data_IF_152443508277
#
_entry.id   IF_152443508277
#
_cell.length_a   1.000
_cell.length_b   1.000
_cell.length_c   1.000
_cell.angle_alpha   90.00
_cell.angle_beta   90.00
_cell.angle_gamma   90.00
#
_symmetry.space_group_name_H-M   'P 1'
#
loop_
_entity.id
_entity.type
_entity.pdbx_description
1 polymer ?
#
# COMPACT_ATOMS: atom_id res chain seq x y z
N UNK A 1 -6.63 -28.95 -36.72
CA UNK A 1 -6.65 -28.58 -35.11
C UNK A 1 -6.21 -27.37 -35.08
N UNK A 2 -7.69 -26.20 -34.57
CA UNK A 2 -7.60 -25.13 -34.90
C UNK A 2 -6.70 -24.95 -33.40
N UNK A 3 -5.67 -24.07 -33.00
CA UNK A 3 -4.83 -23.46 -32.33
C UNK A 3 -5.55 -22.39 -31.53
N UNK A 4 -5.96 -23.23 -30.50
CA UNK A 4 -6.92 -21.64 -29.59
C UNK A 4 -5.94 -20.71 -29.43
N UNK A 5 -6.63 -19.67 -30.04
CA UNK A 5 -5.85 -18.16 -29.42
C UNK A 5 -5.92 -17.94 -27.87
N UNK A 6 -4.37 -17.93 -27.25
CA UNK A 6 -4.70 -17.90 -26.06
C UNK A 6 -4.96 -16.17 -26.16
N UNK A 7 -6.15 -15.55 -25.59
CA UNK A 7 -5.73 -14.56 -24.91
C UNK A 7 -5.14 -13.47 -24.19
N UNK A 8 -4.90 -12.41 -24.39
CA UNK A 8 -3.64 -11.92 -23.50
C UNK A 8 -3.85 -12.43 -21.89
N UNK A 9 -2.86 -13.56 -21.27
CA UNK A 9 -2.52 -13.43 -19.67
C UNK A 9 -3.61 -12.14 -18.99
N UNK A 10 -3.70 -12.25 -18.23
CA UNK A 10 -4.61 -11.43 -17.67
C UNK A 10 -3.35 -11.18 -16.14
N UNK A 11 -3.01 -10.69 -16.36
CA UNK A 11 -1.98 -8.97 -15.19
C UNK A 11 -2.54 -9.76 -13.43
N UNK A 12 -1.80 -10.75 -13.10
CA UNK A 12 -2.70 -10.95 -12.21
C UNK A 12 -1.79 -10.06 -10.84
N UNK A 13 -2.31 -9.12 -10.25
CA UNK A 13 -2.16 -8.23 -9.24
C UNK A 13 -2.34 -8.19 -7.55
N UNK A 14 -1.24 -8.43 -6.90
CA UNK A 14 -1.48 -8.18 -5.41
C UNK A 14 -1.30 -6.82 -5.13
N UNK A 15 -2.19 -6.25 -4.69
CA UNK A 15 -2.10 -4.48 -3.90
C UNK A 15 -1.55 -4.88 -2.44
N UNK A 16 -0.30 -4.34 -1.95
CA UNK A 16 -0.16 -4.29 -0.71
C UNK A 16 -0.31 -2.32 -0.42
N UNK A 17 -0.92 -2.12 0.12
CA UNK A 17 -1.62 -0.28 0.35
C UNK A 17 -2.77 -0.64 0.24
N UNK A 18 -3.31 1.11 0.38
CA UNK A 18 -4.83 1.31 -0.05
C UNK A 18 -4.65 2.08 -1.11
N UNK A 19 -5.63 3.56 -0.68
CA UNK A 19 -6.66 4.42 -1.78
C UNK A 19 -5.47 4.29 -3.39
N UNK A 20 -4.13 4.67 -3.07
CA UNK A 20 -3.14 5.27 -4.11
C UNK A 20 -3.12 4.03 -5.22
N UNK A 21 -2.32 2.66 -4.53
CA UNK A 21 -2.12 1.73 -5.29
C UNK A 21 -3.94 0.86 -5.62
N UNK A 22 -4.70 0.86 -5.05
CA UNK A 22 -6.28 0.33 -5.11
C UNK A 22 -6.71 0.95 -6.29
N UNK A 23 -7.21 2.78 -6.09
CA UNK A 23 -7.39 3.42 -7.01
C UNK A 23 -6.90 3.26 -8.74
N UNK A 24 -5.61 2.95 -8.43
CA UNK A 24 -4.48 2.81 -9.61
C UNK A 24 -5.11 1.59 -10.21
N UNK A 25 -5.14 0.13 -9.82
CA UNK A 25 -5.74 -0.69 -10.27
C UNK A 25 -6.71 -0.52 -11.67
N UNK A 26 -7.82 0.14 -11.55
CA UNK A 26 -8.94 0.04 -12.33
C UNK A 26 -8.28 0.37 -13.76
N UNK A 27 -7.39 1.00 -13.90
CA UNK A 27 -6.26 1.62 -15.48
C UNK A 27 -5.12 0.84 -15.67
N UNK A 28 -4.69 -0.37 -14.83
CA UNK A 28 -4.25 -1.45 -15.31
C UNK A 28 -4.89 -2.28 -16.50
N UNK A 29 -4.30 -2.85 -16.89
CA UNK A 29 -4.66 -4.37 -18.09
C UNK A 29 -5.53 -5.03 -17.10
N UNK A 30 -6.68 -5.66 -17.44
CA UNK A 30 -7.82 -6.50 -16.79
C UNK A 30 -8.79 -5.66 -15.50
N UNK A 31 -8.58 -4.51 -15.33
CA UNK A 31 -8.29 -3.97 -13.90
C UNK A 31 -8.56 -5.10 -12.52
N UNK A 32 -9.96 -4.57 -12.30
CA UNK A 32 -10.49 -5.61 -11.08
C UNK A 32 -10.05 -7.13 -11.23
N UNK A 33 -10.51 -7.59 -12.53
CA UNK A 33 -10.47 -9.31 -12.82
C UNK A 33 -8.77 -9.25 -12.96
N UNK A 34 -8.02 -8.87 -12.59
CA UNK A 34 -6.54 -9.05 -12.52
C UNK A 34 -6.25 -9.37 -10.69
N UNK A 35 -7.18 -8.43 -10.09
CA UNK A 35 -6.70 -8.28 -8.65
C UNK A 35 -6.70 -9.50 -8.00
N UNK A 36 -5.76 -10.03 -7.65
CA UNK A 36 -5.58 -11.51 -6.76
C UNK A 36 -5.36 -11.90 -5.39
N UNK A 37 -4.95 -10.20 -4.96
CA UNK A 37 -5.23 -10.15 -3.72
C UNK A 37 -4.56 -8.46 -3.50
N UNK A 38 -5.70 -8.35 -1.61
CA UNK A 38 -5.52 -7.14 -1.60
C UNK A 38 -5.39 -7.02 -0.02
N UNK A 39 -3.96 -6.17 0.71
CA UNK A 39 -3.59 -6.15 1.73
C UNK A 39 -3.91 -4.60 2.16
N UNK A 40 -5.03 -3.88 2.90
CA UNK A 40 -4.78 -2.70 3.16
C UNK A 40 -5.39 -2.56 4.39
N UNK A 41 -4.48 -1.00 4.87
CA UNK A 41 -4.72 -0.94 6.29
C UNK A 41 -3.62 -1.54 6.72
N UNK A 42 -2.03 -1.84 6.60
CA UNK A 42 -1.47 -3.01 7.61
C UNK A 42 -0.11 -1.87 7.12
N UNK A 43 0.77 -1.39 8.15
CA UNK A 43 1.95 -0.97 8.05
C UNK A 43 2.91 -2.08 7.75
N UNK A 44 3.61 -1.79 7.18
CA UNK A 44 4.86 -2.82 7.20
C UNK A 44 5.22 -3.35 8.62
N UNK A 45 4.97 -2.48 9.39
CA UNK A 45 5.80 -2.92 10.94
C UNK A 45 4.67 -3.74 11.71
N UNK A 46 3.76 -3.25 11.39
CA UNK A 46 2.82 -4.50 12.15
C UNK A 46 2.61 -5.79 10.83
N UNK A 47 2.53 -5.68 9.89
CA UNK A 47 2.87 -6.51 9.21
C UNK A 47 3.86 -8.21 9.07
N UNK A 48 5.00 -7.13 9.74
CA UNK A 48 6.76 -8.00 10.23
C UNK A 48 7.07 -8.15 11.82
N UNK A 49 5.78 -7.50 12.37
CA UNK A 49 5.91 -7.85 14.33
C UNK A 49 5.64 -9.14 14.77
N UNK A 50 5.92 -9.81 15.77
CA UNK A 50 4.58 -10.73 16.47
C UNK A 50 3.32 -10.78 15.73
N UNK A 51 2.15 -11.17 15.66
CA UNK A 51 0.58 -11.17 15.58
C UNK A 51 0.11 -10.58 17.27
N UNK A 52 -0.30 -9.60 17.39
CA UNK A 52 -1.29 -8.79 18.79
C UNK A 52 -1.80 -9.63 19.38
N UNK A 53 -1.04 -10.00 21.02
CA UNK A 53 -1.59 -10.82 21.95
C UNK A 53 -2.37 -10.16 23.05
N UNK A 54 -1.81 -8.87 23.07
CA UNK A 54 -2.49 -8.45 24.63
C UNK A 54 -3.58 -7.82 24.39
N UNK A 55 -4.15 -7.58 22.79
CA UNK A 55 -5.32 -6.93 22.65
C UNK A 55 -6.16 -7.74 21.62
N UNK A 56 -7.59 -8.08 21.77
CA UNK A 56 -8.73 -8.68 20.63
C UNK A 56 -8.80 -7.10 19.89
N UNK A 57 -8.75 -7.68 18.18
CA UNK A 57 -9.43 -6.87 17.30
C UNK A 57 -10.23 -6.19 17.69
N UNK A 58 -10.89 -5.31 17.47
CA UNK A 58 -12.19 -4.71 17.95
C UNK A 58 -13.17 -4.89 16.98
N UNK A 59 -14.18 -4.82 17.02
CA UNK A 59 -15.40 -5.61 16.56
C UNK A 59 -16.31 -4.26 15.71
N UNK A 60 -16.09 -4.54 13.76
CA UNK A 60 -16.58 -3.10 13.35
C UNK A 60 -17.65 -3.95 12.29
N UNK A 61 -18.46 -2.93 11.91
CA UNK A 61 -19.84 -3.38 11.33
C UNK A 61 -19.50 -3.62 9.94
N UNK A 62 -18.27 -2.94 9.47
CA UNK A 62 -18.00 -3.01 8.16
C UNK A 62 -17.25 -4.08 7.92
N UNK A 63 -17.55 -5.37 6.84
CA UNK A 63 -17.10 -7.15 6.81
C UNK A 63 -15.51 -6.61 6.28
N UNK A 64 -15.68 -5.64 5.24
CA UNK A 64 -14.30 -5.47 4.56
C UNK A 64 -13.40 -4.58 5.91
N UNK A 65 -13.46 -3.48 6.68
CA UNK A 65 -12.66 -3.07 7.61
C UNK A 65 -12.62 -4.07 8.51
N UNK A 66 -13.02 -4.85 8.84
CA UNK A 66 -13.02 -5.73 10.14
C UNK A 66 -12.51 -6.90 9.28
N UNK A 67 -12.14 -7.37 8.36
CA UNK A 67 -11.03 -8.18 7.46
C UNK A 67 -9.99 -7.47 7.95
N UNK A 68 -9.22 -6.21 7.44
CA UNK A 68 -8.47 -5.38 7.50
C UNK A 68 -7.80 -5.29 8.73
N UNK A 69 -8.55 -4.98 9.85
CA UNK A 69 -7.95 -4.63 10.98
C UNK A 69 -7.34 -5.96 11.69
N UNK A 70 -8.48 -7.22 11.24
CA UNK A 70 -7.82 -8.45 11.67
C UNK A 70 -6.11 -9.19 11.08
N UNK A 71 -6.63 -8.67 9.68
CA UNK A 71 -5.42 -8.89 9.13
C UNK A 71 -3.85 -8.55 9.37
N UNK A 72 -4.33 -6.48 10.11
CA UNK A 72 -3.51 -6.12 10.89
C UNK A 72 -3.12 -6.60 12.18
N UNK A 73 -4.10 -6.82 13.27
CA UNK A 73 -3.22 -8.18 14.52
C UNK A 73 -2.61 -9.06 14.98
N UNK A 74 -3.31 -9.91 12.91
CA UNK A 74 -2.69 -11.30 13.07
C UNK A 74 -1.42 -10.91 12.61
N UNK A 75 -0.34 -9.80 11.96
CA UNK A 75 0.42 -9.32 11.31
C UNK A 75 0.42 -10.41 10.02
N UNK A 76 -0.59 -10.46 9.11
CA UNK A 76 -1.17 -11.61 8.16
C UNK A 76 -0.52 -11.34 6.61
N UNK A 77 0.22 -10.26 6.10
CA UNK A 77 1.21 -9.94 5.30
C UNK A 77 2.18 -11.25 4.25
N UNK A 78 2.57 -11.68 5.82
CA UNK A 78 3.61 -12.65 5.02
C UNK A 78 2.85 -13.61 5.03
N UNK A 79 1.66 -13.98 5.38
CA UNK A 79 1.04 -15.53 5.25
C UNK A 79 -0.26 -15.58 3.93
N UNK A 80 -0.37 -14.05 3.42
CA UNK A 80 -0.72 -13.30 1.91
C UNK A 80 0.39 -13.74 1.33
N UNK A 81 1.34 -13.52 1.28
CA UNK A 81 2.88 -13.55 0.00
C UNK A 81 2.52 -15.48 0.16
N UNK A 82 2.99 -15.83 0.79
CA UNK A 82 3.03 -17.32 0.64
C UNK A 82 1.80 -18.08 0.34
N UNK A 83 0.48 -17.78 0.24
CA UNK A 83 -0.35 -18.25 -0.14
C UNK A 83 -0.91 -18.04 -1.57
N UNK A 84 -0.31 -16.41 -1.95
CA UNK A 84 -0.15 -16.44 -3.58
C UNK A 84 0.91 -17.10 -4.30
N UNK A 85 1.94 -17.94 -3.40
CA UNK A 85 2.91 -17.91 -4.23
C UNK A 85 2.84 -18.57 -6.10
N UNK A 86 3.53 -18.24 -6.86
CA UNK A 86 3.19 -18.43 -8.10
C UNK A 86 2.13 -17.72 -8.74
N UNK A 87 0.98 -17.30 -7.72
CA UNK A 87 -0.26 -16.88 -7.95
C UNK A 87 0.08 -15.46 -8.74
N UNK A 88 1.08 -14.91 -8.63
CA UNK A 88 1.03 -13.08 -9.12
C UNK A 88 2.25 -13.08 -9.87
N UNK A 89 2.15 -11.88 -10.88
CA UNK A 89 2.74 -10.90 -11.49
C UNK A 89 3.00 -9.71 -11.51
N UNK A 90 2.69 -9.11 -10.33
CA UNK A 90 2.59 -7.86 -10.32
C UNK A 90 2.38 -7.99 -8.31
N UNK A 91 3.17 -7.11 -7.67
CA UNK A 91 2.89 -6.44 -6.42
C UNK A 91 3.18 -5.00 -6.46
N UNK A 92 1.86 -4.57 -6.58
CA UNK A 92 1.59 -2.62 -6.87
C UNK A 92 1.75 -2.39 -4.97
N UNK A 93 2.67 -1.73 -4.78
CA UNK A 93 2.66 -1.20 -2.89
C UNK A 93 2.71 0.13 -3.20
N UNK A 94 2.09 0.54 -2.04
CA UNK A 94 1.85 2.09 -1.88
C UNK A 94 2.24 2.30 -0.42
N UNK A 95 2.36 3.63 0.16
CA UNK A 95 3.12 3.49 1.55
C UNK A 95 1.86 4.39 2.30
N UNK A 96 0.30 4.89 1.66
CA UNK A 96 -0.24 5.44 2.44
C UNK A 96 -0.99 5.27 3.90
N UNK A 97 -0.79 3.70 4.02
CA UNK A 97 -1.31 3.17 5.07
C UNK A 97 -0.20 3.62 6.08
N UNK A 98 0.90 3.91 5.96
CA UNK A 98 1.81 4.58 7.27
C UNK A 98 1.72 5.96 7.75
N UNK A 99 0.56 6.83 6.98
CA UNK A 99 0.04 8.15 7.17
C UNK A 99 0.24 8.53 8.76
N UNK A 100 -0.73 7.51 9.36
CA UNK A 100 -0.86 7.79 11.06
C UNK A 100 0.07 7.02 11.94
N UNK A 101 1.00 6.50 11.32
CA UNK A 101 1.86 5.46 12.23
C UNK A 101 1.23 4.43 12.69
N UNK A 102 2.20 3.74 13.81
CA UNK A 102 1.58 2.51 14.42
C UNK A 102 1.69 2.71 15.71
N UNK A 103 1.27 1.67 16.51
CA UNK A 103 1.32 1.94 18.55
C UNK A 103 1.93 0.42 18.29
N UNK A 104 2.95 0.76 19.09
CA UNK A 104 3.75 -0.25 19.41
C UNK A 104 3.53 -0.42 20.99
N UNK A 105 3.26 -1.84 21.19
CA UNK A 105 2.84 -2.58 22.48
C UNK A 105 3.90 -3.04 23.39
N UNK A 106 3.28 -3.52 24.62
CA UNK A 106 4.90 -3.57 25.56
C UNK A 106 5.89 -5.23 25.37
N UNK A 107 4.84 -5.83 24.50
CA UNK A 107 5.58 -7.30 24.04
C UNK A 107 6.19 -7.12 22.44
N UNK A 108 6.78 -5.59 22.02
CA UNK A 108 6.83 -5.58 20.88
C UNK A 108 6.05 -5.98 19.37
N UNK A 109 4.74 -6.52 19.72
CA UNK A 109 3.83 -6.22 19.42
C UNK A 109 3.37 -4.59 18.51
N UNK A 110 2.82 -4.81 17.21
CA UNK A 110 2.83 -3.35 16.59
C UNK A 110 1.29 -4.03 16.22
N UNK A 111 0.34 -2.10 16.61
CA UNK A 111 -1.03 -2.42 15.22
C UNK A 111 -0.91 -1.17 14.65
N UNK A 112 -1.22 -1.14 13.39
CA UNK A 112 -1.27 -0.15 12.68
C UNK A 112 -2.22 0.91 12.92
N UNK A 113 -2.01 2.46 13.19
CA UNK A 113 -3.00 3.30 13.44
C UNK A 113 -4.03 3.79 12.06
N UNK A 114 -5.00 3.05 12.31
CA UNK A 114 -5.73 3.13 10.81
C UNK A 114 -7.24 4.08 11.20
N UNK A 115 -7.57 4.93 10.42
CA UNK A 115 -8.75 5.32 10.28
C UNK A 115 -10.29 4.78 10.57
N UNK A 116 -9.98 3.11 10.49
CA UNK A 116 -11.12 2.50 11.00
C UNK A 116 -11.13 2.16 12.50
N UNK A 117 -9.72 1.94 13.22
CA UNK A 117 -9.74 2.58 14.38
C UNK A 117 -10.52 3.41 15.11
N UNK A 118 -9.74 4.47 14.32
CA UNK A 118 -10.31 5.87 14.72
C UNK A 118 -11.92 5.85 14.78
N UNK A 119 -12.37 5.72 13.40
CA UNK A 119 -14.03 5.84 13.46
C UNK A 119 -14.80 4.80 14.50
N UNK A 120 -13.96 3.77 14.65
CA UNK A 120 -14.95 2.97 15.96
C UNK A 120 -14.93 3.07 17.25
N UNK A 121 -13.77 4.47 17.54
CA UNK A 121 -13.17 4.91 18.73
C UNK A 121 -12.79 3.84 19.40
N UNK A 122 -12.03 2.91 18.52
CA UNK A 122 -11.29 1.48 19.12
C UNK A 122 -9.76 2.15 19.73
N UNK A 123 -9.74 2.89 18.94
CA UNK A 123 -8.24 3.71 19.11
C UNK A 123 -7.73 3.37 20.64
N UNK A 124 -8.92 3.95 21.74
CA UNK A 124 -8.81 4.81 22.65
C UNK A 124 -7.60 3.52 23.48
N UNK A 125 -8.25 2.26 23.28
CA UNK A 125 -7.76 0.83 24.05
C UNK A 125 -6.26 0.86 23.52
N UNK A 126 -6.41 0.81 22.03
CA UNK A 126 -4.77 0.46 21.74
C UNK A 126 -3.96 1.33 22.20
N UNK A 127 -4.24 2.83 22.18
CA UNK A 127 -3.52 3.96 22.88
C UNK A 127 -3.38 3.89 24.22
N UNK A 128 -4.12 3.26 25.15
CA UNK A 128 -3.70 3.18 26.85
C UNK A 128 -2.52 1.96 26.40
N UNK A 129 -2.87 0.82 25.91
CA UNK A 129 -1.58 -0.31 26.11
C UNK A 129 -0.67 -0.15 24.91
N UNK A 130 -0.01 1.11 24.23
CA UNK A 130 0.83 1.36 23.55
C UNK A 130 1.27 2.51 23.27
N UNK A 131 2.57 2.47 23.07
CA UNK A 131 3.10 4.08 22.05
C UNK A 131 2.72 4.20 20.66
N UNK A 132 2.60 5.39 20.80
CA UNK A 132 2.37 5.76 19.14
C UNK A 132 3.78 6.40 18.75
N UNK A 133 4.16 5.59 17.35
CA UNK A 133 5.28 6.23 16.89
C UNK A 133 4.82 6.31 15.50
N UNK A 134 5.48 7.44 15.32
CA UNK A 134 4.97 8.42 14.31
C UNK A 134 5.38 8.18 12.32
N UNK A 135 4.80 8.36 11.48
CA UNK A 135 5.24 8.65 10.33
C UNK A 135 6.28 9.86 10.59
N UNK A 136 7.73 9.70 10.10
CA UNK A 136 8.37 10.86 10.07
C UNK A 136 9.41 10.94 11.13
N UNK A 137 9.10 10.28 12.44
CA UNK A 137 9.77 9.94 13.47
C UNK A 137 10.81 9.18 12.86
N UNK A 138 12.44 9.23 13.63
CA UNK A 138 13.41 8.07 13.34
C UNK A 138 13.20 6.66 13.22
N UNK A 139 12.62 6.83 14.93
CA UNK A 139 11.96 5.34 15.80
C UNK A 139 11.17 4.98 14.35
N UNK A 140 10.22 5.51 13.21
CA UNK A 140 9.18 4.63 12.35
C UNK A 140 10.23 4.33 11.52
N UNK A 141 10.89 5.32 10.95
CA UNK A 141 11.97 4.94 9.70
C UNK A 141 12.61 3.83 10.06
N UNK A 142 13.23 3.29 10.94
CA UNK A 142 14.04 2.62 11.38
C UNK A 142 13.58 0.97 11.48
N UNK A 143 12.32 1.00 12.27
CA UNK A 143 11.66 -0.22 12.20
C UNK A 143 10.70 -0.45 10.75
N UNK A 144 10.57 0.88 10.00
CA UNK A 144 9.99 0.40 9.41
C UNK A 144 10.97 -0.30 7.88
N UNK A 145 11.86 0.50 8.22
CA UNK A 145 13.11 -0.35 7.09
C UNK A 145 13.84 -1.55 7.36
N UNK A 146 13.69 -2.24 8.77
CA UNK A 146 13.91 -3.29 8.71
C UNK A 146 12.48 -4.36 8.08
N UNK A 147 11.44 -3.68 8.77
CA UNK A 147 10.07 -4.66 7.68
C UNK A 147 10.05 -4.54 5.84
N UNK A 148 10.93 -3.13 5.33
CA UNK A 148 10.61 -3.42 4.11
C UNK A 148 11.51 -4.02 3.34
N UNK A 149 12.88 -4.11 4.75
CA UNK A 149 13.25 -5.05 3.80
C UNK A 149 13.15 -6.73 3.63
N UNK A 150 12.65 -7.12 5.10
CA UNK A 150 12.02 -7.93 4.89
C UNK A 150 10.46 -8.90 3.74
N UNK A 151 10.29 -7.66 4.03
CA UNK A 151 9.16 -7.33 2.73
C UNK A 151 9.64 -7.88 1.24
N UNK A 152 11.05 -6.83 0.81
CA UNK A 152 11.20 -6.73 -0.84
C UNK A 152 11.93 -8.34 -0.83
N UNK A 153 12.75 -8.73 -0.24
CA UNK A 153 12.64 -9.76 0.38
C UNK A 153 12.06 -11.36 -0.02
N UNK A 154 10.80 -11.26 0.82
CA UNK A 154 9.59 -12.21 0.88
C UNK A 154 9.30 -11.92 -0.83
N UNK A 155 8.89 -11.13 -1.38
CA UNK A 155 8.65 -10.81 -2.78
C UNK A 155 9.44 -11.13 -3.10
N UNK A 156 10.61 -11.22 -3.61
CA UNK A 156 11.69 -11.73 -4.21
C UNK A 156 11.64 -13.19 -4.57
N UNK A 157 11.70 -13.87 -2.74
CA UNK A 157 11.68 -15.53 -2.80
C UNK A 157 10.40 -16.28 -3.40
N UNK A 158 8.98 -15.84 -2.33
CA UNK A 158 7.73 -16.54 -2.68
C UNK A 158 7.19 -16.32 -4.21
N UNK A 159 7.89 -14.78 -4.79
CA UNK A 159 7.27 -14.51 -6.66
C UNK A 159 8.42 -14.23 -7.21
N UNK A 160 9.39 -14.99 -7.53
CA UNK A 160 10.77 -14.49 -8.04
C UNK A 160 10.48 -13.97 -9.64
N UNK A 161 9.25 -14.37 -9.85
CA UNK A 161 8.73 -13.80 -11.78
C UNK A 161 7.99 -12.62 -11.41
N UNK A 162 7.40 -12.05 -10.67
CA UNK A 162 6.20 -10.85 -10.21
C UNK A 162 7.29 -9.58 -10.27
N UNK A 163 6.69 -8.47 -11.18
CA UNK A 163 7.89 -7.17 -10.73
C UNK A 163 6.80 -6.70 -9.72
N UNK A 164 7.81 -5.71 -8.81
CA UNK A 164 7.75 -5.41 -7.74
C UNK A 164 7.65 -3.75 -7.92
N UNK A 165 6.52 -3.16 -7.33
CA UNK A 165 6.07 -1.72 -7.81
C UNK A 165 6.18 -0.96 -6.74
N UNK A 166 6.60 0.09 -6.18
CA UNK A 166 5.67 1.55 -5.35
C UNK A 166 5.47 1.92 -6.28
N UNK A 167 4.14 2.98 -5.86
CA UNK A 167 3.13 4.18 -6.33
C UNK A 167 3.84 4.99 -5.19
N UNK A 168 4.22 6.25 -5.82
CA UNK A 168 4.91 7.33 -5.03
C UNK A 168 4.48 8.73 -5.61
N UNK A 169 3.22 9.00 -5.63
CA UNK A 169 2.75 10.23 -6.45
C UNK A 169 2.69 10.51 -5.00
N UNK A 170 2.98 11.92 -5.34
CA UNK A 170 3.28 13.08 -4.33
C UNK A 170 1.69 13.16 -3.24
N UNK A 171 1.35 13.64 -2.25
CA UNK A 171 -0.01 14.12 -1.91
C UNK A 171 -0.10 15.35 -2.66
N UNK A 172 -1.17 15.35 -3.02
CA UNK A 172 -1.82 16.62 -3.93
C UNK A 172 -1.82 18.04 -2.95
N UNK A 173 -1.20 18.95 -3.31
CA UNK A 173 -1.39 20.20 -2.54
C UNK A 173 -2.48 20.73 -3.03
N UNK A 174 -3.05 21.03 -3.93
CA UNK A 174 -4.19 21.35 -4.54
C UNK A 174 -5.55 20.33 -5.45
N UNK A 175 -6.29 20.65 -5.42
CA UNK A 175 -7.47 20.14 -6.24
C UNK A 175 -7.75 20.09 -7.95
N UNK A 176 -8.38 19.82 -8.21
CA UNK A 176 -9.07 19.71 -9.35
C UNK A 176 -9.97 21.33 -9.45
N UNK A 177 -10.07 21.85 -8.56
CA UNK A 177 -11.08 23.28 -8.59
C UNK A 177 -9.75 23.84 -8.16
N UNK A 178 -9.26 23.61 -7.75
CA UNK A 178 -7.57 24.83 -7.64
C UNK A 178 -7.69 25.43 -5.98
N UNK A 179 -8.32 24.66 -5.25
CA UNK A 179 -8.36 24.90 -3.93
C UNK A 179 -7.15 24.18 -3.03
N UNK A 180 -6.90 24.56 -2.37
CA UNK A 180 -5.95 23.46 -1.40
C UNK A 180 -6.75 22.17 -0.92
N UNK A 181 -6.23 21.10 -1.08
CA UNK A 181 -6.85 19.64 -0.59
C UNK A 181 -6.54 19.90 0.55
N UNK A 182 -7.80 18.79 1.67
CA UNK A 182 -7.78 19.24 3.24
C UNK A 182 -6.28 18.14 3.53
N UNK A 183 -6.26 18.97 4.92
CA UNK A 183 -4.94 17.65 5.60
C UNK A 183 -5.94 16.89 6.24
N UNK A 184 -4.97 16.21 6.08
CA UNK A 184 -5.52 14.52 6.68
C UNK A 184 -4.85 14.56 7.98
N UNK A 185 -5.90 14.31 9.04
CA UNK A 185 -5.21 14.51 10.55
C UNK A 185 -4.28 15.48 10.84
N UNK A 186 -4.70 16.56 10.63
CA UNK A 186 -3.91 17.51 10.75
C UNK A 186 -2.18 17.57 9.88
N UNK A 187 -2.23 16.98 8.77
CA UNK A 187 -1.20 16.89 8.27
C UNK A 187 -1.36 17.28 6.90
N UNK A 188 -1.02 18.86 6.68
CA UNK A 188 -0.55 18.62 5.18
C UNK A 188 -0.15 18.35 3.89
N UNK A 189 -0.45 18.27 2.65
CA UNK A 189 0.07 17.54 1.46
C UNK A 189 1.71 17.63 1.60
N UNK A 190 2.13 18.95 1.30
CA UNK A 190 3.17 19.43 1.55
C UNK A 190 4.62 18.77 2.97
N UNK A 191 3.72 18.77 3.49
CA UNK A 191 4.22 18.56 5.19
C UNK A 191 4.15 16.79 5.02
N UNK A 192 3.30 16.38 4.66
CA UNK A 192 3.34 14.48 4.10
C UNK A 192 4.28 14.41 3.40
N UNK A 193 4.33 14.98 1.82
CA UNK A 193 5.55 14.92 1.22
C UNK A 193 6.83 14.54 1.88
N UNK A 194 7.06 16.07 2.57
CA UNK A 194 8.31 15.89 3.07
C UNK A 194 8.94 14.48 4.28
N UNK A 195 7.86 13.85 4.79
CA UNK A 195 7.63 12.68 5.65
C UNK A 195 7.71 11.33 5.29
N UNK A 196 7.70 11.15 3.48
CA UNK A 196 7.68 10.17 2.57
C UNK A 196 9.05 10.60 2.15
N UNK A 197 9.42 11.52 2.19
CA UNK A 197 10.59 10.90 1.08
C UNK A 197 11.64 10.04 1.44
N UNK A 198 12.42 10.43 3.01
CA UNK A 198 13.29 9.22 3.59
C UNK A 198 12.39 7.98 3.29
N UNK A 199 11.73 7.78 3.37
CA UNK A 199 11.03 6.00 3.05
C UNK A 199 10.60 5.71 1.66
N UNK A 200 10.67 6.32 0.77
CA UNK A 200 10.83 6.30 -0.92
C UNK A 200 12.06 6.23 -1.10
N UNK A 201 13.19 6.67 -0.53
CA UNK A 201 14.27 6.31 -0.49
C UNK A 201 15.28 4.68 -0.13
N UNK A 202 14.25 4.29 1.04
CA UNK A 202 14.83 3.18 1.36
C UNK A 202 14.31 2.51 0.24
N UNK A 203 13.16 2.57 -0.71
CA UNK A 203 12.38 1.55 -0.98
C UNK A 203 13.61 1.47 -2.33
N UNK A 204 13.80 2.59 -2.92
CA UNK A 204 14.57 2.97 -4.03
C UNK A 204 15.97 1.85 -3.70
N UNK A 205 16.99 2.24 -2.52
CA UNK A 205 17.95 1.79 -2.07
C UNK A 205 17.72 0.07 -2.04
N UNK A 206 16.67 -0.25 -1.58
CA UNK A 206 16.19 -1.90 -1.28
C UNK A 206 15.75 -2.54 -3.01
N UNK A 207 15.78 -1.71 -3.91
CA UNK A 207 15.97 -2.11 -5.78
C UNK A 207 14.73 -2.41 -6.21
N UNK A 208 13.89 -2.06 -5.23
CA UNK A 208 12.18 -2.21 -5.63
C UNK A 208 12.05 -0.60 -6.78
N UNK A 209 11.44 -0.19 -7.73
CA UNK A 209 11.51 1.10 -8.27
C UNK A 209 10.12 1.49 -7.77
N UNK A 210 10.10 2.95 -7.32
CA UNK A 210 9.24 3.81 -7.49
C UNK A 210 9.04 4.87 -8.66
N UNK A 211 7.14 4.61 -8.72
CA UNK A 211 7.02 5.30 -9.78
C UNK A 211 6.31 6.69 -9.34
N UNK A 212 6.27 7.45 -10.07
CA UNK A 212 5.14 8.95 -10.06
C UNK A 212 5.51 9.87 -8.98
N UNK A 213 6.69 9.75 -8.85
CA UNK A 213 7.54 11.01 -7.45
C UNK A 213 6.96 12.40 -8.34
N UNK A 214 7.07 12.00 -9.91
CA UNK A 214 7.59 13.38 -10.38
C UNK A 214 6.62 14.15 -11.40
N UNK A 215 5.36 13.62 -11.29
CA UNK A 215 4.06 13.84 -11.81
C UNK A 215 2.86 14.60 -10.94
N UNK A 216 3.02 15.69 -11.79
CA UNK A 216 2.09 16.64 -11.40
C UNK A 216 0.49 16.14 -10.92
N UNK A 217 -0.10 16.10 -10.01
CA UNK A 217 -1.33 15.88 -9.32
C UNK A 217 -2.19 16.54 -9.13
N UNK A 218 -3.73 15.94 -8.93
CA UNK A 218 -4.37 17.41 -8.23
C UNK A 218 -5.16 15.81 -7.88
N UNK A 219 -6.06 16.73 -6.11
CA UNK A 219 -6.97 15.88 -5.16
C UNK A 219 -8.18 16.12 -6.40
N UNK A 220 -9.19 14.99 -6.20
CA UNK A 220 -10.27 15.02 -6.70
C UNK A 220 -11.35 15.17 -5.92
N UNK A 221 -12.07 16.39 -6.25
CA UNK A 221 -13.31 16.82 -5.14
C UNK A 221 -14.86 16.04 -5.66
N UNK A 222 -14.31 15.24 -6.38
CA UNK A 222 -15.60 14.29 -6.93
C UNK A 222 -14.86 12.81 -6.84
N UNK A 223 -14.12 12.68 -5.87
CA UNK A 223 -13.39 11.17 -5.59
C UNK A 223 -14.76 10.40 -4.84
N UNK A 224 -14.83 9.02 -5.08
CA UNK A 224 -15.86 8.50 -4.43
C UNK A 224 -15.79 8.25 -3.16
N UNK A 225 -14.43 8.36 -2.80
CA UNK A 225 -14.16 8.01 -0.84
C UNK A 225 -13.99 9.37 -0.43
N UNK A 226 -14.31 10.45 -0.73
CA UNK A 226 -14.39 11.74 -0.31
C UNK A 226 -13.05 12.60 -0.62
N UNK A 227 -12.99 14.09 -0.21
CA UNK A 227 -11.92 14.60 -0.89
C UNK A 227 -10.29 14.48 -0.01
N UNK A 228 -9.41 14.13 -0.34
CA UNK A 228 -8.19 13.65 0.27
C UNK A 228 -7.02 14.21 -0.66
N UNK A 229 -5.95 14.53 0.45
CA UNK A 229 -4.33 14.61 -0.75
C UNK A 229 -3.90 13.31 -1.63
N UNK A 230 -4.62 12.29 -1.36
CA UNK A 230 -3.92 11.15 -1.97
C UNK A 230 -5.23 10.31 -2.68
N UNK A 231 -6.55 10.97 -3.21
CA UNK A 231 -7.41 11.00 -3.82
C UNK A 231 -7.08 11.75 -4.93
N UNK A 232 -7.13 11.24 -5.95
CA UNK A 232 -6.06 11.93 -6.99
C UNK A 232 -7.66 11.90 -8.28
N UNK A 233 -7.32 12.79 -9.25
CA UNK A 233 -7.88 12.78 -10.52
C UNK A 233 -7.61 11.85 -11.18
N UNK A 234 -8.79 11.46 -11.97
CA UNK A 234 -7.99 10.40 -13.27
C UNK A 234 -6.95 10.46 -14.16
N UNK A 235 -6.41 11.86 -14.14
CA UNK A 235 -5.18 11.71 -15.04
C UNK A 235 -3.96 11.37 -14.67
N UNK A 236 -3.79 11.55 -13.08
CA UNK A 236 -2.83 11.28 -12.00
C UNK A 236 -2.82 9.41 -12.06
N UNK A 237 -4.08 9.18 -11.78
CA UNK A 237 -4.03 7.51 -11.72
C UNK A 237 -3.56 6.67 -13.57
N UNK A 238 -3.89 6.99 -14.41
CA UNK A 238 -3.60 6.93 -15.69
C UNK A 238 -2.17 7.01 -16.05
N UNK A 239 -1.70 8.24 -15.64
CA UNK A 239 -0.12 8.46 -16.21
C UNK A 239 0.34 7.43 -14.70
N UNK A 240 0.24 7.08 -13.57
CA UNK A 240 0.90 6.38 -12.97
C UNK A 240 0.99 4.59 -13.32
N UNK A 241 -0.24 4.13 -13.57
CA UNK A 241 -0.55 2.99 -14.41
C UNK A 241 0.45 2.78 -16.02
N UNK A 242 0.56 3.88 -16.19
CA UNK A 242 1.56 3.78 -17.75
C UNK A 242 3.05 3.16 -17.19
N UNK A 243 2.94 4.24 -16.02
CA UNK A 243 4.62 4.16 -15.52
C UNK A 243 4.71 2.76 -15.03
N UNK A 244 3.56 2.20 -14.03
CA UNK A 244 3.86 0.80 -13.56
C UNK A 244 4.16 -0.25 -14.68
N UNK A 245 3.28 -0.05 -15.79
CA UNK A 245 3.22 -0.89 -16.89
C UNK A 245 4.63 -1.30 -17.95
N UNK A 246 4.95 0.45 -17.95
CA UNK A 246 6.61 0.20 -18.31
C UNK A 246 7.54 -0.46 -17.18
N UNK A 247 7.42 -0.51 -16.08
CA UNK A 247 8.05 -1.28 -15.10
C UNK A 247 7.89 -2.53 -15.49
N UNK A 248 6.48 -3.29 -15.70
CA UNK A 248 6.18 -4.70 -15.85
C UNK A 248 6.92 -5.22 -17.11
N UNK A 249 6.88 -4.41 -18.23
CA UNK A 249 7.05 -4.72 -19.60
C UNK A 249 8.74 -4.95 -19.71
N UNK A 250 9.41 -4.07 -18.81
CA UNK A 250 10.43 -4.29 -18.61
C UNK A 250 11.33 -5.23 -17.96
N UNK A 251 10.58 -5.86 -16.85
CA UNK A 251 11.00 -7.05 -16.17
C UNK A 251 11.07 -8.33 -16.84
N UNK A 252 12.31 -9.30 -16.59
CA UNK A 252 12.58 -9.87 -16.80
C UNK A 252 11.99 -11.31 -17.25
N UNK A 253 10.90 -11.58 -16.69
CA UNK A 253 9.40 -12.24 -16.52
C UNK A 253 8.76 -12.23 -17.34
N UNK A 254 8.87 -11.05 -17.91
CA UNK A 254 7.41 -10.50 -18.81
C UNK A 254 7.95 -11.26 -20.12
N UNK A 255 9.02 -11.53 -20.31
CA UNK A 255 9.56 -11.97 -21.66
C UNK A 255 9.27 -13.68 -21.54
N UNK A 256 7.55 -14.49 -21.27
CA UNK A 256 7.46 -15.57 -20.93
C UNK A 256 7.55 -15.50 -22.75
N UNK A 257 8.99 -16.17 -23.24
CA UNK A 257 8.60 -17.16 -24.66
C UNK A 257 7.24 -18.00 -25.09
N UNK A 258 6.85 -17.89 -25.90
CA UNK A 258 5.67 -19.06 -26.37
C UNK A 258 6.62 -20.25 -26.31
N UNK A 259 5.84 -21.19 -25.57
CA UNK A 259 6.39 -22.64 -25.61
C UNK A 259 5.35 -22.99 -26.24
#
# INVERSE_FOLDING_TARGET
MTAGATGPAVLRTLVVGSCVSRDTVPHLPDGDAGLVGYVARQSLISAYAPPVVLLEPPAIASPFQQRMVRGDFASDLPAVLRRLAGGVDLVLWDLVDERLGVYVLPDDTAVTRTVDLVAAQAETDVAAAGVLVRLGEEAHLEMWREAATRFVAGVAELHPGAALVAVGLPWAELTTSGAPTPASFGVAAAEANRRYEPYYAVVEALGAPVVGRGLAVRGSVEHPWGEAPFHYDSAAYRAVADAVLAVVSAHPSSRRAPR
#
